data_IF_438065878290
#
_entry.id   IF_438065878290
#
_cell.length_a   1.000
_cell.length_b   1.000
_cell.length_c   1.000
_cell.angle_alpha   90.00
_cell.angle_beta   90.00
_cell.angle_gamma   90.00
#
_symmetry.space_group_name_H-M   'P 1'
#
loop_
_entity.id
_entity.type
_entity.pdbx_description
1 polymer ?
#
# COMPACT_ATOMS: atom_id res chain seq x y z
N UNK A 1 44.20 -81.57 -122.99
CA UNK A 1 43.47 -82.53 -123.31
C UNK A 1 43.11 -84.20 -122.88
N UNK A 2 41.97 -83.90 -122.27
CA UNK A 2 41.19 -85.44 -121.98
C UNK A 2 41.30 -85.77 -120.88
N UNK A 3 39.67 -86.53 -120.60
CA UNK A 3 38.72 -86.71 -119.53
C UNK A 3 39.23 -87.55 -118.46
N UNK A 4 38.28 -87.35 -117.53
CA UNK A 4 38.15 -88.01 -116.38
C UNK A 4 36.79 -89.39 -116.22
N UNK A 5 37.35 -90.15 -115.90
CA UNK A 5 36.36 -91.23 -115.71
C UNK A 5 35.64 -91.57 -114.16
N UNK A 6 33.85 -91.44 -114.32
CA UNK A 6 33.31 -91.75 -113.20
C UNK A 6 32.48 -93.01 -113.30
N UNK A 7 32.49 -93.40 -112.25
CA UNK A 7 31.79 -95.12 -112.19
C UNK A 7 30.47 -94.67 -111.46
N UNK A 8 29.20 -95.32 -111.85
CA UNK A 8 28.30 -95.00 -110.96
C UNK A 8 27.67 -96.64 -110.44
N UNK A 9 26.82 -96.95 -109.63
CA UNK A 9 26.22 -97.77 -108.37
C UNK A 9 24.86 -97.32 -109.07
N UNK A 10 24.29 -98.75 -108.46
CA UNK A 10 22.62 -98.87 -109.10
C UNK A 10 22.17 -99.00 -108.15
N UNK A 11 20.71 -98.69 -107.92
CA UNK A 11 19.55 -98.51 -106.99
C UNK A 11 19.28 -99.41 -106.41
N UNK A 12 19.41 -100.70 -107.34
CA UNK A 12 19.16 -102.19 -106.73
C UNK A 12 19.97 -102.49 -105.71
N UNK A 13 20.86 -101.96 -105.29
CA UNK A 13 22.27 -102.56 -104.10
C UNK A 13 22.09 -101.84 -103.40
N UNK A 14 20.50 -100.43 -103.15
CA UNK A 14 20.73 -99.79 -102.28
C UNK A 14 18.93 -100.62 -100.90
N UNK A 15 18.45 -101.04 -101.75
CA UNK A 15 17.12 -101.74 -101.36
C UNK A 15 17.31 -103.01 -100.27
N UNK A 16 18.81 -103.08 -101.12
CA UNK A 16 18.76 -104.92 -100.22
C UNK A 16 19.28 -104.81 -99.14
N UNK A 17 20.14 -103.63 -99.12
CA UNK A 17 20.43 -103.68 -97.68
C UNK A 17 19.49 -103.15 -96.56
N UNK A 18 18.42 -102.26 -96.90
CA UNK A 18 17.78 -101.59 -95.74
C UNK A 18 17.04 -102.98 -95.34
N UNK A 19 16.73 -104.28 -96.19
CA UNK A 19 15.74 -105.50 -95.33
C UNK A 19 16.12 -105.75 -94.48
N UNK A 20 17.50 -105.91 -94.05
CA UNK A 20 17.96 -106.67 -93.46
C UNK A 20 18.66 -106.08 -91.65
N UNK A 21 18.17 -104.70 -91.59
CA UNK A 21 18.10 -104.31 -90.58
C UNK A 21 16.74 -104.09 -89.51
N UNK A 22 15.46 -105.07 -89.44
CA UNK A 22 14.82 -104.98 -89.11
C UNK A 22 14.47 -106.23 -88.32
N UNK A 23 15.06 -106.38 -86.85
CA UNK A 23 14.58 -107.44 -86.31
C UNK A 23 13.37 -106.93 -85.35
N UNK A 24 11.87 -107.76 -84.61
CA UNK A 24 10.98 -107.86 -83.98
C UNK A 24 10.72 -108.48 -82.39
N UNK A 25 10.67 -107.56 -81.26
CA UNK A 25 10.64 -108.15 -80.03
C UNK A 25 9.46 -109.10 -79.21
N UNK A 26 10.03 -109.62 -78.14
CA UNK A 26 9.15 -110.65 -77.20
C UNK A 26 8.08 -110.10 -76.00
N UNK A 27 7.59 -110.96 -75.89
CA UNK A 27 5.98 -111.09 -75.26
C UNK A 27 6.28 -110.54 -73.28
N UNK A 28 7.52 -110.81 -72.87
CA UNK A 28 7.70 -110.52 -71.96
C UNK A 28 7.81 -109.03 -71.07
N UNK A 29 8.17 -108.39 -72.37
CA UNK A 29 8.03 -106.80 -72.29
C UNK A 29 6.83 -106.21 -71.73
N UNK A 30 5.61 -106.76 -72.63
CA UNK A 30 4.62 -106.50 -72.36
C UNK A 30 3.98 -106.66 -70.98
N UNK A 31 4.22 -107.78 -69.73
CA UNK A 31 3.68 -108.07 -69.12
C UNK A 31 5.04 -106.99 -67.79
N UNK A 32 5.43 -106.68 -67.89
CA UNK A 32 6.01 -105.75 -67.27
C UNK A 32 6.53 -104.36 -67.39
N UNK A 33 5.83 -103.61 -69.00
CA UNK A 33 4.79 -102.66 -69.24
C UNK A 33 4.08 -102.66 -68.66
N UNK A 34 2.85 -103.30 -68.55
CA UNK A 34 1.55 -103.69 -67.56
C UNK A 34 1.84 -103.46 -66.20
N UNK A 35 2.57 -103.97 -65.26
CA UNK A 35 2.91 -103.71 -63.96
C UNK A 35 3.46 -102.77 -63.68
N UNK A 36 4.37 -102.24 -64.47
CA UNK A 36 4.70 -100.88 -64.58
C UNK A 36 3.89 -99.37 -64.35
N UNK A 37 2.94 -99.51 -65.34
CA UNK A 37 2.16 -98.40 -66.03
C UNK A 37 0.95 -98.57 -64.48
N UNK A 38 0.51 -99.63 -63.51
CA UNK A 38 -0.24 -99.89 -62.61
C UNK A 38 0.54 -98.96 -61.11
N UNK A 39 2.15 -99.38 -61.27
CA UNK A 39 2.57 -99.05 -60.75
C UNK A 39 2.85 -97.53 -60.78
N UNK A 40 2.81 -97.08 -61.51
CA UNK A 40 2.77 -95.41 -61.85
C UNK A 40 2.18 -94.68 -61.59
N UNK A 41 0.71 -95.35 -62.11
CA UNK A 41 -0.72 -94.96 -61.40
C UNK A 41 -0.63 -94.86 -59.88
N UNK A 42 -0.49 -95.49 -59.27
CA UNK A 42 -0.59 -95.44 -57.56
C UNK A 42 0.49 -94.90 -56.92
N UNK A 43 2.06 -94.32 -57.46
CA UNK A 43 3.13 -93.24 -57.17
C UNK A 43 2.13 -92.12 -57.46
N UNK A 44 1.58 -92.08 -58.70
CA UNK A 44 0.81 -90.54 -58.91
C UNK A 44 -0.35 -90.02 -58.37
N UNK A 45 -0.92 -90.93 -57.30
CA UNK A 45 -1.49 -90.63 -56.08
C UNK A 45 -0.70 -90.45 -55.14
N UNK A 46 0.39 -90.68 -54.75
CA UNK A 46 0.91 -90.66 -53.57
C UNK A 46 1.02 -89.23 -53.62
N UNK A 47 1.15 -88.55 -52.47
CA UNK A 47 0.72 -87.28 -51.81
C UNK A 47 2.32 -86.59 -51.75
N UNK A 48 2.77 -87.70 -51.10
CA UNK A 48 4.22 -87.56 -50.33
C UNK A 48 5.59 -87.50 -51.27
N UNK A 49 5.28 -87.74 -52.80
CA UNK A 49 5.99 -88.16 -53.91
C UNK A 49 7.09 -86.82 -54.14
N UNK A 50 8.42 -87.29 -54.19
CA UNK A 50 8.76 -85.51 -54.38
C UNK A 50 8.69 -84.34 -55.58
N UNK A 51 7.68 -85.42 -56.67
CA UNK A 51 7.53 -84.33 -57.43
C UNK A 51 6.11 -83.53 -56.90
N UNK A 52 5.28 -84.48 -56.54
CA UNK A 52 3.77 -83.83 -55.74
C UNK A 52 4.41 -82.84 -54.92
N UNK A 53 5.25 -83.06 -54.56
CA UNK A 53 5.64 -82.00 -52.96
C UNK A 53 6.14 -80.79 -53.56
N UNK A 54 6.79 -80.69 -55.02
CA UNK A 54 7.60 -80.02 -56.15
C UNK A 54 6.20 -78.99 -56.77
N UNK A 55 5.11 -80.06 -56.98
CA UNK A 55 4.55 -79.44 -57.56
C UNK A 55 3.28 -78.53 -56.59
N UNK A 56 3.02 -79.30 -55.90
CA UNK A 56 2.80 -78.29 -54.11
C UNK A 56 3.05 -77.08 -54.07
N UNK A 57 4.58 -77.32 -53.69
CA UNK A 57 5.35 -75.76 -53.54
C UNK A 57 5.15 -74.83 -55.08
N UNK A 58 5.37 -74.89 -55.85
CA UNK A 58 5.11 -74.33 -57.37
C UNK A 58 3.05 -73.81 -57.45
N UNK A 59 2.51 -74.44 -56.83
CA UNK A 59 0.72 -74.02 -56.87
C UNK A 59 1.18 -72.68 -56.06
N UNK A 60 1.49 -73.21 -54.62
CA UNK A 60 1.83 -72.24 -53.96
C UNK A 60 2.66 -70.88 -53.62
N UNK A 61 3.47 -71.32 -54.70
CA UNK A 61 3.58 -69.81 -55.26
C UNK A 61 3.49 -68.89 -55.61
N UNK A 62 2.66 -69.94 -57.31
CA UNK A 62 1.40 -69.16 -57.77
C UNK A 62 0.31 -68.52 -57.15
N UNK A 63 -0.18 -69.29 -56.55
CA UNK A 63 -1.50 -68.81 -55.46
C UNK A 63 -0.88 -67.69 -54.52
N UNK A 64 0.34 -67.69 -54.04
CA UNK A 64 0.61 -66.61 -53.72
C UNK A 64 0.99 -65.22 -54.18
N UNK A 65 1.84 -65.10 -55.45
CA UNK A 65 1.93 -64.47 -56.38
C UNK A 65 0.56 -64.10 -56.86
N UNK A 66 -0.27 -64.70 -56.88
CA UNK A 66 -1.82 -64.12 -57.43
C UNK A 66 -2.82 -63.55 -56.20
N UNK A 67 -2.02 -63.72 -55.32
CA UNK A 67 -2.80 -63.21 -53.85
C UNK A 67 -2.13 -62.16 -54.10
N UNK A 68 -1.29 -61.71 -54.35
CA UNK A 68 -0.46 -60.84 -53.98
C UNK A 68 -0.58 -59.31 -54.79
N UNK A 69 -0.48 -59.84 -56.14
CA UNK A 69 -1.22 -58.92 -57.92
C UNK A 69 -2.78 -58.68 -57.28
N UNK A 70 -3.42 -59.39 -56.58
CA UNK A 70 -4.64 -59.03 -56.63
C UNK A 70 -5.04 -57.81 -55.21
N UNK A 71 -3.84 -58.23 -54.01
CA UNK A 71 -3.81 -56.78 -53.26
C UNK A 71 -3.34 -55.61 -53.99
N UNK A 72 -2.45 -55.66 -54.77
CA UNK A 72 -1.50 -55.01 -55.49
C UNK A 72 -2.82 -53.94 -56.06
N UNK A 73 -3.49 -54.48 -57.22
CA UNK A 73 -4.50 -53.92 -57.86
C UNK A 73 -5.74 -52.99 -56.93
N UNK A 74 -6.07 -54.23 -55.86
CA UNK A 74 -7.10 -53.42 -55.07
C UNK A 74 -6.05 -51.91 -54.42
N UNK A 75 -5.13 -52.17 -53.89
CA UNK A 75 -4.26 -50.61 -53.83
C UNK A 75 -4.35 -49.83 -54.55
N UNK A 76 -4.25 -50.00 -56.09
CA UNK A 76 -4.38 -49.27 -57.07
C UNK A 76 -5.55 -48.75 -57.30
N UNK A 77 -6.72 -49.56 -56.99
CA UNK A 77 -8.07 -49.35 -57.44
C UNK A 77 -8.36 -47.86 -56.45
N UNK A 78 -8.31 -48.36 -54.92
CA UNK A 78 -8.26 -46.75 -53.94
C UNK A 78 -7.66 -45.73 -53.71
N UNK A 79 -6.08 -46.34 -54.49
CA UNK A 79 -5.59 -45.10 -54.81
C UNK A 79 -6.09 -43.92 -56.32
N UNK A 80 -6.40 -44.81 -56.64
CA UNK A 80 -7.00 -44.13 -57.92
C UNK A 80 -8.45 -43.12 -57.32
N UNK A 81 -9.06 -43.76 -57.00
CA UNK A 81 -10.26 -43.18 -56.33
C UNK A 81 -10.02 -41.79 -55.69
N UNK A 82 -9.25 -42.19 -54.52
CA UNK A 82 -8.59 -40.81 -53.94
C UNK A 82 -8.07 -40.21 -54.22
N UNK A 83 -7.24 -40.14 -55.67
CA UNK A 83 -6.63 -39.06 -56.66
C UNK A 83 -7.44 -38.24 -57.02
N UNK A 84 -8.71 -39.02 -57.63
CA UNK A 84 -10.10 -38.48 -58.47
C UNK A 84 -10.98 -37.85 -57.39
N UNK A 85 -10.79 -38.08 -56.16
CA UNK A 85 -11.93 -37.41 -55.55
C UNK A 85 -11.41 -36.12 -55.22
N UNK A 86 -9.25 -36.27 -54.48
CA UNK A 86 -8.86 -34.81 -54.32
C UNK A 86 -8.73 -33.97 -55.26
N UNK A 87 -8.46 -34.82 -56.79
CA UNK A 87 -8.49 -33.78 -57.95
C UNK A 87 -10.25 -33.00 -57.64
N UNK A 88 -11.04 -34.20 -57.78
CA UNK A 88 -12.18 -33.34 -57.73
C UNK A 88 -12.19 -31.97 -56.70
N UNK A 89 -11.77 -32.28 -55.70
CA UNK A 89 -11.95 -31.25 -54.17
C UNK A 89 -11.17 -30.07 -54.77
N UNK A 90 -9.88 -30.29 -55.52
CA UNK A 90 -9.21 -29.27 -56.03
C UNK A 90 -10.10 -28.47 -57.09
N UNK A 91 -10.35 -29.09 -58.25
CA UNK A 91 -10.89 -28.27 -59.00
C UNK A 91 -12.71 -27.96 -58.51
N UNK A 92 -13.54 -28.37 -57.38
CA UNK A 92 -14.47 -27.79 -56.93
C UNK A 92 -14.21 -26.59 -56.40
N UNK A 93 -13.11 -26.52 -55.16
CA UNK A 93 -12.40 -25.37 -54.65
C UNK A 93 -12.51 -24.02 -55.29
N UNK A 94 -11.13 -24.62 -56.53
CA UNK A 94 -11.00 -23.52 -57.93
C UNK A 94 -12.07 -22.65 -58.40
N UNK A 95 -13.15 -23.92 -58.99
CA UNK A 95 -14.37 -23.37 -59.07
C UNK A 95 -15.31 -22.18 -58.22
N UNK A 96 -15.09 -22.61 -57.10
CA UNK A 96 -15.25 -21.48 -56.00
C UNK A 96 -15.26 -20.61 -56.14
N UNK A 97 -13.53 -20.26 -55.46
CA UNK A 97 -12.88 -19.12 -55.71
C UNK A 97 -13.14 -18.24 -56.97
N UNK A 98 -12.96 -19.05 -58.24
CA UNK A 98 -13.49 -18.32 -59.55
C UNK A 98 -14.62 -17.59 -59.36
N UNK A 99 -15.83 -18.18 -58.97
CA UNK A 99 -16.85 -17.41 -58.67
C UNK A 99 -17.14 -16.27 -57.57
N UNK A 100 -16.21 -16.69 -56.34
CA UNK A 100 -16.03 -15.31 -55.83
C UNK A 100 -15.34 -14.50 -55.96
N UNK A 101 -14.50 -14.35 -56.81
CA UNK A 101 -13.75 -13.21 -57.47
C UNK A 101 -14.62 -12.84 -58.59
N UNK A 102 -15.78 -13.30 -59.24
CA UNK A 102 -16.86 -12.66 -60.36
C UNK A 102 -17.05 -11.40 -59.14
N UNK A 103 -17.26 -10.17 -59.83
CA UNK A 103 -17.65 -8.71 -59.20
C UNK A 103 -18.67 -8.17 -58.67
N UNK A 104 -19.87 -9.41 -59.40
CA UNK A 104 -21.43 -9.22 -59.10
C UNK A 104 -21.36 -9.69 -57.73
N UNK A 105 -20.33 -10.88 -57.29
CA UNK A 105 -20.69 -11.83 -56.07
C UNK A 105 -19.62 -10.96 -55.22
N UNK A 106 -18.58 -10.48 -55.32
CA UNK A 106 -18.19 -9.41 -54.38
C UNK A 106 -18.81 -8.64 -54.17
N UNK A 107 -19.74 -7.61 -54.66
CA UNK A 107 -20.92 -6.68 -54.59
C UNK A 107 -21.44 -7.40 -53.37
N UNK A 108 -22.46 -8.45 -53.85
CA UNK A 108 -23.08 -9.17 -52.97
C UNK A 108 -22.92 -9.53 -51.90
N UNK A 109 -21.44 -9.77 -51.67
CA UNK A 109 -20.75 -10.22 -50.10
C UNK A 109 -21.04 -9.14 -49.43
N UNK A 110 -20.39 -8.16 -50.48
CA UNK A 110 -20.58 -6.50 -49.53
C UNK A 110 -21.52 -6.21 -48.51
N UNK A 111 -22.77 -6.52 -49.72
CA UNK A 111 -23.67 -5.75 -49.20
C UNK A 111 -24.13 -7.16 -47.88
N UNK A 112 -23.97 -8.36 -47.89
CA UNK A 112 -24.31 -9.26 -46.54
C UNK A 112 -23.57 -8.72 -45.55
N UNK A 113 -22.48 -8.24 -46.36
CA UNK A 113 -21.05 -8.21 -44.46
C UNK A 113 -22.41 -6.63 -44.37
N UNK A 114 -22.55 -5.61 -44.83
CA UNK A 114 -23.65 -4.68 -44.20
C UNK A 114 -24.55 -4.84 -43.30
N UNK A 115 -25.22 -5.94 -44.41
CA UNK A 115 -26.30 -6.42 -43.29
C UNK A 115 -26.16 -7.11 -41.50
N UNK A 116 -24.99 -7.79 -41.58
CA UNK A 116 -24.23 -8.59 -40.77
C UNK A 116 -23.57 -6.81 -39.39
N UNK A 117 -23.24 -6.50 -40.29
CA UNK A 117 -22.64 -4.79 -39.51
C UNK A 117 -24.13 -4.25 -38.72
N UNK A 118 -24.78 -3.77 -39.29
CA UNK A 118 -26.42 -3.64 -39.35
C UNK A 118 -26.82 -4.41 -38.05
N UNK A 119 -26.95 -5.91 -38.13
CA UNK A 119 -27.48 -6.36 -37.27
C UNK A 119 -26.59 -6.31 -35.82
N UNK A 120 -25.45 -6.32 -36.30
CA UNK A 120 -24.45 -6.03 -34.87
C UNK A 120 -24.50 -4.82 -34.38
N UNK A 121 -24.76 -3.75 -34.94
CA UNK A 121 -25.23 -2.29 -34.28
C UNK A 121 -26.51 -2.24 -33.83
N UNK A 122 -27.37 -2.93 -33.93
CA UNK A 122 -28.66 -3.40 -33.61
C UNK A 122 -28.10 -4.09 -31.89
N UNK A 123 -27.76 -5.08 -31.79
CA UNK A 123 -27.06 -5.91 -30.63
C UNK A 123 -26.22 -4.53 -29.81
N UNK A 124 -24.99 -3.90 -30.32
CA UNK A 124 -24.55 -3.02 -29.10
C UNK A 124 -25.77 -1.70 -28.75
N UNK A 125 -26.68 -1.34 -29.37
CA UNK A 125 -27.46 -0.46 -29.13
C UNK A 125 -28.65 -0.83 -28.05
N UNK A 126 -28.96 -1.85 -28.02
CA UNK A 126 -29.76 -2.83 -27.17
C UNK A 126 -29.07 -3.22 -25.65
N UNK A 127 -27.27 -3.15 -25.91
CA UNK A 127 -26.34 -3.21 -25.14
C UNK A 127 -26.12 -2.43 -24.34
N UNK A 128 -26.14 -1.16 -25.43
CA UNK A 128 -25.89 0.57 -24.68
C UNK A 128 -26.79 0.89 -23.85
N UNK A 129 -28.59 0.66 -24.07
CA UNK A 129 -29.36 0.64 -23.12
C UNK A 129 -29.58 -0.38 -22.31
N UNK A 130 -29.35 -1.33 -22.07
CA UNK A 130 -29.22 -1.77 -20.81
C UNK A 130 -27.67 -1.48 -19.41
N UNK A 131 -26.86 -1.24 -20.13
CA UNK A 131 -25.46 -0.51 -19.51
C UNK A 131 -26.31 0.95 -18.60
N UNK A 132 -27.12 1.57 -19.55
CA UNK A 132 -27.91 3.47 -18.91
C UNK A 132 -28.66 3.15 -18.36
N UNK A 133 -29.11 1.70 -18.19
CA UNK A 133 -30.30 1.33 -17.26
C UNK A 133 -29.71 1.22 -16.24
N UNK A 134 -28.31 -0.09 -15.78
CA UNK A 134 -27.84 -0.28 -14.62
C UNK A 134 -27.26 0.86 -14.15
N UNK A 135 -26.33 1.49 -15.03
CA UNK A 135 -25.91 2.97 -14.33
C UNK A 135 -26.92 3.40 -13.72
N UNK A 136 -28.08 3.82 -14.04
CA UNK A 136 -29.19 4.80 -13.48
C UNK A 136 -29.28 4.05 -12.40
N UNK A 137 -29.63 2.81 -11.97
CA UNK A 137 -29.90 1.98 -10.77
C UNK A 137 -28.91 2.30 -9.87
N UNK A 138 -27.88 2.01 -9.75
CA UNK A 138 -26.62 2.37 -9.23
C UNK A 138 -26.48 3.86 -8.77
N UNK A 139 -26.42 4.59 -9.67
CA UNK A 139 -26.85 6.00 -9.22
C UNK A 139 -27.80 6.14 -8.12
N UNK A 140 -28.91 5.62 -8.64
CA UNK A 140 -30.08 5.85 -7.74
C UNK A 140 -29.53 5.30 -6.01
N UNK A 141 -29.06 4.08 -6.15
CA UNK A 141 -28.37 3.56 -4.98
C UNK A 141 -27.47 4.45 -3.96
N UNK A 142 -26.39 4.85 -5.07
CA UNK A 142 -25.41 5.26 -4.32
C UNK A 142 -25.55 6.87 -3.74
N UNK A 143 -27.35 7.73 -4.83
CA UNK A 143 -27.42 8.80 -4.11
C UNK A 143 -28.76 8.35 -2.77
N UNK A 144 -28.98 7.41 -2.60
CA UNK A 144 -29.64 6.78 -1.47
C UNK A 144 -29.12 6.78 -0.19
N UNK A 145 -27.60 5.84 -0.36
CA UNK A 145 -26.73 5.78 0.72
C UNK A 145 -26.26 6.78 1.28
N UNK A 146 -26.27 7.77 -0.16
CA UNK A 146 -25.92 9.23 0.67
C UNK A 146 -26.57 9.98 1.49
N UNK A 147 -28.28 9.91 0.86
CA UNK A 147 -29.30 10.51 1.95
C UNK A 147 -29.16 10.14 3.08
N UNK A 148 -29.26 8.50 3.14
CA UNK A 148 -28.82 7.81 4.86
C UNK A 148 -27.77 8.23 5.60
N UNK A 149 -26.23 8.73 4.90
CA UNK A 149 -25.17 9.06 5.65
C UNK A 149 -25.72 10.61 5.88
N UNK A 150 -25.79 12.12 5.14
CA UNK A 150 -26.50 12.93 5.85
C UNK A 150 -27.49 12.69 6.92
N UNK A 151 -28.20 11.85 6.78
CA UNK A 151 -29.32 11.76 7.72
C UNK A 151 -28.58 10.87 9.39
N UNK A 152 -27.77 10.40 8.93
CA UNK A 152 -26.79 9.82 10.39
C UNK A 152 -25.88 10.89 11.04
N UNK A 153 -25.54 11.34 10.06
CA UNK A 153 -24.73 12.85 10.19
C UNK A 153 -25.62 14.13 11.32
N UNK A 154 -27.03 14.33 10.45
CA UNK A 154 -27.49 15.30 11.25
C UNK A 154 -27.86 15.00 12.46
N UNK A 155 -28.78 13.46 12.66
CA UNK A 155 -28.98 13.05 14.17
C UNK A 155 -26.97 12.70 15.23
N UNK A 156 -26.69 12.89 14.44
CA UNK A 156 -25.66 12.93 15.09
C UNK A 156 -25.06 14.37 15.96
N UNK A 157 -25.27 15.34 15.08
CA UNK A 157 -25.36 16.38 15.76
C UNK A 157 -26.21 17.36 16.06
N UNK A 158 -27.65 16.69 16.12
CA UNK A 158 -28.71 16.60 17.34
C UNK A 158 -28.15 16.17 18.44
N UNK A 159 -27.80 15.14 18.72
CA UNK A 159 -27.48 14.98 19.88
C UNK A 159 -26.60 15.40 20.44
N UNK A 160 -25.12 15.77 19.85
CA UNK A 160 -24.25 16.43 20.40
C UNK A 160 -24.45 17.88 20.95
N UNK A 161 -25.50 18.44 19.97
CA UNK A 161 -26.40 19.80 19.92
C UNK A 161 -27.18 19.38 21.37
N UNK A 162 -27.78 18.46 21.98
CA UNK A 162 -29.16 18.32 22.97
C UNK A 162 -27.70 17.73 24.23
N UNK A 163 -27.01 17.19 24.30
CA UNK A 163 -25.88 16.76 24.92
C UNK A 163 -24.96 18.05 25.71
N UNK A 164 -24.46 18.93 24.99
CA UNK A 164 -24.24 20.51 25.16
C UNK A 164 -25.47 21.15 26.17
N UNK A 165 -26.71 21.23 25.65
CA UNK A 165 -27.40 21.83 26.40
C UNK A 165 -28.19 21.43 27.30
N UNK A 166 -28.04 20.17 27.29
CA UNK A 166 -27.54 19.50 28.93
C UNK A 166 -26.44 19.66 29.72
N UNK A 167 -25.58 19.47 29.23
CA UNK A 167 -24.38 20.42 30.30
C UNK A 167 -24.31 21.44 30.68
N UNK A 168 -25.27 22.62 29.90
CA UNK A 168 -25.31 24.00 30.33
C UNK A 168 -26.13 24.16 31.54
N UNK A 169 -27.52 23.38 30.69
CA UNK A 169 -28.41 23.20 31.94
C UNK A 169 -27.86 22.96 33.45
N UNK A 170 -27.32 21.82 33.23
CA UNK A 170 -26.90 21.12 34.98
C UNK A 170 -25.32 22.75 35.51
N UNK A 171 -24.69 22.87 34.72
CA UNK A 171 -23.73 24.06 35.06
C UNK A 171 -24.47 25.36 35.52
N UNK A 172 -26.08 25.23 34.58
CA UNK A 172 -26.69 26.79 35.56
C UNK A 172 -27.00 26.21 36.92
N UNK A 173 -28.11 24.75 37.17
CA UNK A 173 -28.11 24.32 38.33
C UNK A 173 -27.05 24.40 39.14
N UNK A 174 -26.02 24.20 38.77
CA UNK A 174 -25.02 24.34 39.93
C UNK A 174 -24.58 25.61 40.36
N UNK A 175 -24.43 26.62 39.56
CA UNK A 175 -24.72 27.70 40.02
C UNK A 175 -25.87 28.25 41.08
N UNK A 176 -27.16 27.47 40.32
CA UNK A 176 -28.29 28.24 41.35
C UNK A 176 -27.68 27.81 43.12
N UNK A 177 -27.77 26.54 42.60
CA UNK A 177 -27.18 25.70 44.11
C UNK A 177 -26.22 26.51 44.49
N UNK A 178 -24.77 26.97 44.05
CA UNK A 178 -23.86 27.71 45.11
C UNK A 178 -24.15 29.20 45.16
N UNK A 179 -25.24 29.68 44.67
CA UNK A 179 -25.75 31.12 44.99
C UNK A 179 -27.03 30.85 46.18
N UNK A 180 -27.41 29.88 46.09
CA UNK A 180 -28.40 29.25 47.38
C UNK A 180 -27.14 29.31 48.61
N UNK A 181 -26.65 27.96 48.31
CA UNK A 181 -25.62 28.45 49.80
C UNK A 181 -24.95 29.21 50.59
N UNK A 182 -24.29 30.27 49.28
CA UNK A 182 -23.80 31.84 49.63
C UNK A 182 -25.20 32.45 50.54
N UNK A 183 -26.05 32.29 49.99
CA UNK A 183 -27.07 33.08 50.77
C UNK A 183 -27.39 32.58 51.95
N UNK A 184 -27.55 31.21 52.34
CA UNK A 184 -27.63 30.51 53.63
C UNK A 184 -26.53 30.97 54.68
N UNK A 185 -25.02 30.43 53.73
CA UNK A 185 -23.90 31.05 54.79
C UNK A 185 -24.31 32.60 55.38
N UNK A 186 -24.80 33.39 54.48
CA UNK A 186 -24.74 34.64 55.10
C UNK A 186 -25.98 35.04 55.77
N UNK A 187 -27.21 33.94 55.75
CA UNK A 187 -27.88 34.27 57.23
C UNK A 187 -27.20 33.43 58.53
N UNK A 188 -26.46 32.40 58.21
CA UNK A 188 -26.06 31.90 59.34
C UNK A 188 -24.96 33.07 60.00
N UNK A 189 -24.07 33.79 59.33
CA UNK A 189 -22.84 34.89 59.92
C UNK A 189 -23.99 35.64 60.40
N UNK A 190 -25.50 35.84 60.11
CA UNK A 190 -26.11 37.10 61.14
C UNK A 190 -26.31 36.43 61.61
N UNK A 191 -27.19 35.93 62.23
CA UNK A 191 -27.53 34.40 63.54
C UNK A 191 -26.54 34.66 64.41
N UNK A 192 -24.92 34.03 64.00
CA UNK A 192 -23.72 34.31 64.67
C UNK A 192 -23.87 35.80 65.31
N UNK A 193 -24.03 36.74 64.91
CA UNK A 193 -23.67 38.03 64.67
C UNK A 193 -24.38 38.64 65.61
N UNK A 194 -25.66 38.15 65.41
CA UNK A 194 -26.80 38.38 66.04
C UNK A 194 -26.45 37.64 67.85
N UNK A 195 -26.15 36.35 67.86
CA UNK A 195 -26.08 35.62 68.76
C UNK A 195 -24.61 36.23 69.72
N UNK A 196 -23.63 36.82 68.99
CA UNK A 196 -22.51 37.17 69.65
C UNK A 196 -22.96 38.55 70.12
N UNK A 197 -23.86 39.35 69.39
CA UNK A 197 -24.22 40.54 70.20
C UNK A 197 -25.11 40.08 71.38
N UNK A 198 -25.42 39.31 71.81
CA UNK A 198 -26.43 39.29 72.64
C UNK A 198 -25.88 38.70 74.02
N UNK A 199 -24.52 38.09 73.46
CA UNK A 199 -23.71 37.61 74.48
C UNK A 199 -22.96 38.66 75.08
N UNK A 200 -22.51 39.82 74.32
CA UNK A 200 -22.31 41.02 74.53
C UNK A 200 -22.65 42.40 75.65
N UNK A 201 -24.00 41.85 74.85
CA UNK A 201 -24.92 42.68 75.54
C UNK A 201 -24.83 42.13 77.64
N UNK A 202 -25.38 40.58 77.58
CA UNK A 202 -25.30 39.80 78.56
C UNK A 202 -23.91 40.26 79.28
N UNK A 203 -22.83 40.26 79.09
CA UNK A 203 -21.76 40.54 79.74
C UNK A 203 -21.61 42.02 79.88
N UNK A 204 -21.95 42.96 79.25
CA UNK A 204 -21.98 44.07 79.56
C UNK A 204 -23.24 44.85 80.85
N UNK A 205 -23.81 43.78 80.96
CA UNK A 205 -24.98 43.97 82.22
C UNK A 205 -24.43 43.32 83.57
N UNK A 206 -23.47 42.33 83.48
CA UNK A 206 -23.03 41.57 83.95
C UNK A 206 -21.99 42.49 84.49
N UNK A 207 -21.20 43.00 84.33
CA UNK A 207 -19.70 43.69 84.46
C UNK A 207 -20.47 45.27 85.14
N UNK A 208 -21.52 45.59 84.67
CA UNK A 208 -22.54 47.04 85.16
C UNK A 208 -22.71 46.56 86.99
N UNK A 209 -23.49 45.21 86.55
CA UNK A 209 -23.96 45.04 87.93
C UNK A 209 -23.01 45.02 89.03
N UNK A 210 -21.72 43.86 88.85
CA UNK A 210 -20.89 43.85 89.23
C UNK A 210 -19.67 45.45 89.92
N UNK A 211 -19.68 46.28 88.99
CA UNK A 211 -19.54 47.02 88.97
C UNK A 211 -20.29 48.39 90.50
N UNK A 212 -21.57 48.02 90.34
CA UNK A 212 -22.56 49.21 90.86
C UNK A 212 -22.22 47.95 92.78
N UNK A 213 -22.13 46.90 92.69
CA UNK A 213 -21.64 45.84 94.17
C UNK A 213 -20.39 46.54 94.51
N UNK A 214 -19.27 46.59 93.52
CA UNK A 214 -18.07 47.05 93.57
C UNK A 214 -18.00 48.58 94.61
N UNK A 215 -18.89 49.53 93.68
CA UNK A 215 -18.92 50.84 94.91
C UNK A 215 -19.95 50.74 95.46
N UNK A 216 -20.37 49.78 95.78
CA UNK A 216 -21.12 50.05 97.10
C UNK A 216 -20.25 49.31 98.48
N UNK A 217 -19.65 48.42 97.93
CA UNK A 217 -18.54 48.14 99.40
C UNK A 217 -17.35 49.14 99.53
N UNK A 218 -17.70 50.04 98.18
CA UNK A 218 -16.45 50.59 98.66
C UNK A 218 -16.84 52.19 99.47
N UNK A 219 -18.61 52.45 99.73
CA UNK A 219 -19.17 53.02 100.46
C UNK A 219 -18.97 52.88 101.52
N UNK A 220 -19.47 51.93 101.65
CA UNK A 220 -19.68 50.85 103.12
C UNK A 220 -17.99 51.06 104.14
N UNK A 221 -16.93 50.22 103.23
CA UNK A 221 -15.84 50.73 103.97
C UNK A 221 -15.22 52.52 103.90
N UNK A 222 -15.93 53.30 103.33
CA UNK A 222 -15.38 54.64 104.28
C UNK A 222 -16.32 54.83 104.90
N UNK A 223 -17.66 54.51 105.37
CA UNK A 223 -18.38 54.60 106.31
C UNK A 223 -17.71 53.90 107.51
N UNK A 224 -17.36 53.02 107.52
CA UNK A 224 -16.47 52.36 108.73
C UNK A 224 -15.20 53.25 109.08
N UNK A 225 -14.55 53.31 108.03
CA UNK A 225 -13.62 54.25 108.24
C UNK A 225 -13.91 55.77 108.96
N UNK A 226 -15.09 56.10 108.82
CA UNK A 226 -15.21 57.48 108.52
C UNK A 226 -15.83 57.42 110.66
N UNK A 227 -16.79 56.16 110.57
CA UNK A 227 -16.85 55.84 111.96
C UNK A 227 -15.59 55.76 112.90
N UNK A 228 -14.54 55.08 112.49
CA UNK A 228 -13.11 54.93 113.42
C UNK A 228 -12.61 55.92 113.86
N UNK A 229 -12.43 57.05 112.50
CA UNK A 229 -12.22 57.70 112.84
C UNK A 229 -12.56 59.20 113.34
N UNK A 230 -14.29 59.17 113.73
CA UNK A 230 -14.78 59.90 114.61
C UNK A 230 -14.75 59.22 116.09
N UNK A 231 -14.41 57.93 116.51
CA UNK A 231 -13.67 57.82 117.43
C UNK A 231 -12.63 57.67 118.28
N UNK A 232 -11.78 57.55 116.99
CA UNK A 232 -10.30 57.78 117.61
C UNK A 232 -10.08 59.19 117.74
N UNK A 233 -11.37 60.46 117.41
CA UNK A 233 -11.27 62.08 117.76
C UNK A 233 -11.60 62.08 119.31
N UNK A 234 -12.88 61.08 119.30
CA UNK A 234 -13.57 61.18 120.40
C UNK A 234 -11.93 60.77 121.75
N UNK A 235 -11.65 59.68 121.62
CA UNK A 235 -10.65 58.78 122.52
C UNK A 235 -9.45 60.01 122.29
N UNK A 236 -9.29 60.74 121.33
CA UNK A 236 -8.15 61.74 121.38
C UNK A 236 -8.18 62.92 122.37
N UNK A 237 -9.64 63.16 122.26
CA UNK A 237 -10.09 64.60 123.06
C UNK A 237 -10.23 64.10 124.71
N UNK A 238 -10.33 62.89 124.93
CA UNK A 238 -10.58 62.15 126.32
C UNK A 238 -9.19 61.54 126.82
N UNK A 239 -8.15 61.86 125.81
CA UNK A 239 -6.43 61.46 125.99
C UNK A 239 -6.12 62.90 126.42
N UNK A 240 -6.19 63.82 125.73
CA UNK A 240 -5.69 65.43 125.74
C UNK A 240 -6.31 66.08 126.54
N UNK A 241 -7.82 65.82 127.91
CA UNK A 241 -8.14 66.49 128.88
C UNK A 241 -7.14 65.51 130.07
N UNK A 242 -6.65 64.35 129.59
CA UNK A 242 -5.83 63.76 131.15
C UNK A 242 -4.02 63.91 130.90
N UNK A 243 -3.68 64.30 129.32
CA UNK A 243 -2.12 65.18 129.32
C UNK A 243 -2.22 66.29 129.82
N UNK A 244 -3.64 67.45 129.71
CA UNK A 244 -3.41 68.68 130.34
C UNK A 244 -3.12 68.78 131.53
N UNK A 245 -3.67 67.78 132.37
CA UNK A 245 -3.52 67.79 133.59
C UNK A 245 -2.10 67.62 134.13
N UNK A 246 -1.58 66.43 133.09
CA UNK A 246 0.00 66.12 133.10
C UNK A 246 0.88 67.14 132.38
N UNK A 247 0.89 68.18 131.94
CA UNK A 247 1.81 68.63 131.26
C UNK A 247 1.47 70.58 132.52
N UNK A 248 0.93 70.60 132.54
CA UNK A 248 0.86 71.45 134.11
C UNK A 248 1.63 71.00 135.16
N UNK A 249 1.99 69.81 135.24
CA UNK A 249 2.79 69.27 136.20
C UNK A 249 4.18 68.98 135.73
N UNK A 250 4.53 68.84 134.62
CA UNK A 250 5.77 68.68 133.71
C UNK A 250 5.88 70.07 133.44
N UNK A 251 5.58 71.15 133.28
CA UNK A 251 5.82 72.36 132.57
C UNK A 251 6.85 73.01 133.49
N UNK A 252 6.76 72.68 134.90
CA UNK A 252 7.52 73.33 136.13
C UNK A 252 8.65 72.41 136.49
N UNK A 253 8.61 71.12 135.90
CA UNK A 253 9.80 70.63 135.69
C UNK A 253 10.90 70.63 134.18
N UNK A 254 9.94 71.09 133.38
CA UNK A 254 11.09 71.37 131.88
C UNK A 254 12.03 72.78 131.73
N UNK A 255 11.31 73.33 132.81
CA UNK A 255 12.06 74.81 132.90
C UNK A 255 13.67 74.84 133.66
N UNK A 256 13.65 73.63 134.28
CA UNK A 256 14.95 73.03 134.66
C UNK A 256 15.86 72.77 133.92
N UNK A 257 14.74 71.34 133.01
CA UNK A 257 16.38 70.62 131.95
C UNK A 257 16.41 71.04 130.84
N UNK A 258 15.38 72.66 130.17
CA UNK A 258 15.48 72.80 128.71
C UNK A 258 17.53 73.81 129.06
N UNK A 259 18.23 74.22 129.92
CA UNK A 259 18.96 74.58 129.91
C UNK A 259 20.22 73.66 129.70
N UNK A 260 20.22 71.76 129.67
CA UNK A 260 20.56 71.21 129.97
C UNK A 260 20.93 70.27 128.52
N UNK A 261 20.35 70.56 127.82
CA UNK A 261 19.85 69.81 126.70
C UNK A 261 19.97 69.93 125.08
N UNK A 262 20.28 71.96 125.18
CA UNK A 262 20.94 72.55 123.73
C UNK A 262 22.52 72.07 123.59
N UNK A 263 23.22 71.64 124.62
CA UNK A 263 24.47 71.26 124.51
C UNK A 263 25.28 69.99 123.92
N UNK A 264 23.92 69.06 123.96
CA UNK A 264 24.06 67.46 123.20
C UNK A 264 23.78 66.91 121.91
N UNK A 265 22.96 68.24 121.51
CA UNK A 265 22.85 67.67 120.17
C UNK A 265 23.34 67.94 118.92
N UNK A 266 24.45 69.01 118.99
CA UNK A 266 25.10 69.77 118.22
C UNK A 266 26.28 68.11 117.65
N UNK A 267 26.36 67.26 118.68
CA UNK A 267 27.58 66.24 118.31
C UNK A 267 26.95 64.86 117.39
N UNK A 268 26.08 65.04 116.91
CA UNK A 268 25.63 63.53 116.35
C UNK A 268 24.83 63.79 114.55
N UNK A 269 25.62 64.90 114.25
CA UNK A 269 25.30 65.20 112.43
C UNK A 269 26.48 65.11 111.42
N UNK A 270 27.50 64.83 112.18
CA UNK A 270 28.79 64.53 111.42
C UNK A 270 28.82 63.15 111.24
N UNK A 271 28.49 62.10 111.88
CA UNK A 271 28.69 61.19 111.70
C UNK A 271 27.76 60.19 110.20
N UNK A 272 27.26 60.54 109.39
CA UNK A 272 26.40 60.05 108.53
C UNK A 272 26.57 59.77 106.84
N UNK A 273 27.37 61.03 106.11
CA UNK A 273 27.94 61.11 105.51
C UNK A 273 29.09 60.95 104.32
N UNK A 274 29.73 59.94 105.27
CA UNK A 274 31.30 59.18 105.08
C UNK A 274 31.15 57.82 104.32
N UNK A 275 29.51 56.90 104.47
CA UNK A 275 29.46 55.72 103.80
C UNK A 275 29.06 55.79 102.60
N UNK A 276 28.68 56.74 102.16
CA UNK A 276 28.01 56.61 100.82
C UNK A 276 28.81 56.51 99.35
N UNK A 277 30.06 57.03 99.33
CA UNK A 277 30.89 57.69 98.61
C UNK A 277 31.97 56.19 98.41
N UNK A 278 31.75 55.45 98.79
CA UNK A 278 32.25 54.52 98.80
C UNK A 278 32.06 52.92 97.81
N UNK A 279 30.50 52.81 98.11
CA UNK A 279 29.55 51.74 97.20
C UNK A 279 29.55 52.20 95.60
N UNK A 280 30.01 53.36 95.39
CA UNK A 280 29.84 54.05 93.68
C UNK A 280 30.85 53.42 92.99
N UNK A 281 32.03 53.50 93.42
CA UNK A 281 33.67 53.45 93.10
C UNK A 281 33.90 52.07 92.73
N UNK A 282 33.33 50.63 93.35
CA UNK A 282 33.72 49.86 93.26
C UNK A 282 32.69 49.04 91.64
N UNK A 283 31.64 49.79 91.30
CA UNK A 283 30.67 49.16 90.35
C UNK A 283 31.34 49.61 89.38
N UNK A 284 31.51 50.78 89.09
CA UNK A 284 32.26 51.14 87.62
C UNK A 284 33.54 50.53 87.33
N UNK A 285 34.21 49.96 88.24
CA UNK A 285 35.32 49.20 88.55
C UNK A 285 35.31 48.00 87.36
N UNK A 286 33.95 47.38 87.50
CA UNK A 286 33.63 46.24 86.99
C UNK A 286 33.26 46.32 85.73
N UNK A 287 32.44 47.13 85.52
CA UNK A 287 31.88 47.56 84.26
C UNK A 287 32.94 48.17 83.09
N UNK A 288 33.66 48.24 83.30
CA UNK A 288 35.02 48.78 82.22
C UNK A 288 35.76 47.43 82.34
N UNK A 289 35.95 46.56 82.94
CA UNK A 289 36.97 45.55 82.61
C UNK A 289 35.82 44.22 81.58
N UNK A 290 34.53 44.52 82.04
CA UNK A 290 33.79 43.36 81.52
C UNK A 290 33.70 44.06 79.72
N UNK A 291 33.69 45.09 79.44
CA UNK A 291 33.77 45.73 78.08
C UNK A 291 34.99 45.66 77.22
N UNK A 292 36.25 45.97 77.97
CA UNK A 292 37.33 45.67 77.40
C UNK A 292 37.40 43.89 76.78
N UNK A 293 36.77 42.95 77.78
CA UNK A 293 36.63 41.66 77.33
C UNK A 293 35.87 41.14 76.35
N UNK A 294 34.86 42.18 76.13
CA UNK A 294 33.79 41.96 74.93
C UNK A 294 34.45 42.67 73.94
N UNK A 295 34.78 43.61 73.71
CA UNK A 295 35.64 44.38 72.60
C UNK A 295 36.63 43.42 71.81
N UNK A 296 37.70 43.03 72.87
CA UNK A 296 38.45 42.01 72.17
C UNK A 296 37.63 40.32 71.81
N UNK A 297 36.78 39.71 72.29
CA UNK A 297 35.89 38.57 71.80
C UNK A 297 35.80 38.86 70.61
N UNK A 298 34.88 40.34 70.54
CA UNK A 298 34.39 40.63 68.92
C UNK A 298 35.73 41.24 67.62
N UNK A 299 36.32 41.07 67.63
CA UNK A 299 37.63 41.80 67.14
C UNK A 299 38.29 40.47 67.10
N UNK A 300 38.45 39.72 67.47
CA UNK A 300 39.10 38.21 67.17
C UNK A 300 38.20 37.27 66.38
N UNK A 301 36.70 37.48 66.97
CA UNK A 301 35.26 36.77 65.75
C UNK A 301 35.33 37.92 64.40
N UNK A 302 35.35 38.92 64.26
CA UNK A 302 35.39 39.39 63.44
C UNK A 302 36.92 39.26 62.23
N UNK A 303 38.16 39.01 63.04
CA UNK A 303 39.05 38.44 62.04
C UNK A 303 38.93 37.35 61.58
N UNK A 304 38.61 36.49 62.75
CA UNK A 304 38.01 35.12 61.95
C UNK A 304 37.51 35.14 60.66
N UNK A 305 36.25 35.81 60.63
CA UNK A 305 35.00 35.78 59.98
C UNK A 305 35.70 36.43 58.63
N UNK A 306 36.53 37.16 58.64
CA UNK A 306 37.29 37.99 57.74
C UNK A 306 38.46 36.91 56.80
N UNK A 307 38.62 36.04 57.50
CA UNK A 307 40.08 35.11 56.66
C UNK A 307 38.90 33.95 56.59
N UNK A 308 37.64 33.56 57.01
CA UNK A 308 36.88 32.80 56.44
C UNK A 308 36.20 33.17 54.98
N UNK A 309 36.01 34.60 54.97
CA UNK A 309 35.38 35.08 53.66
C UNK A 309 36.30 34.93 52.75
N UNK A 310 37.56 35.65 53.00
CA UNK A 310 38.93 35.85 52.20
C UNK A 310 39.66 34.01 51.48
N UNK A 311 39.05 33.47 52.07
CA UNK A 311 39.49 31.85 51.89
C UNK A 311 38.33 31.02 50.74
N UNK A 312 37.12 31.54 51.45
CA UNK A 312 35.63 30.97 50.16
C UNK A 312 35.75 31.72 49.15
N UNK A 313 36.46 33.45 49.20
CA UNK A 313 36.63 33.87 47.70
C UNK A 313 37.78 33.04 46.86
N UNK A 314 38.88 33.06 47.65
CA UNK A 314 39.63 32.71 47.05
C UNK A 314 39.91 31.12 46.57
N UNK A 315 38.59 30.06 46.90
CA UNK A 315 38.38 29.19 46.46
C UNK A 315 37.31 28.79 45.38
N UNK A 316 36.80 30.17 45.55
CA UNK A 316 35.66 30.45 44.43
C UNK A 316 36.34 30.69 42.89
N UNK A 317 37.00 31.49 42.88
CA UNK A 317 38.07 32.16 42.07
C UNK A 317 38.72 31.26 41.62
N UNK A 318 39.20 30.23 42.62
CA UNK A 318 39.97 28.79 41.90
C UNK A 318 39.42 28.20 41.48
N UNK A 319 37.78 27.62 41.89
CA UNK A 319 36.97 26.88 41.12
C UNK A 319 36.98 27.33 39.78
N UNK A 320 36.35 28.44 39.73
CA UNK A 320 36.19 29.37 38.76
C UNK A 320 37.12 29.59 37.44
N UNK A 321 38.42 29.24 37.69
CA UNK A 321 39.51 29.36 37.21
C UNK A 321 39.90 27.82 36.27
N UNK A 322 39.32 27.22 36.81
CA UNK A 322 39.63 25.68 36.63
C UNK A 322 38.33 25.30 35.52
N UNK A 323 37.21 25.80 36.04
CA UNK A 323 36.35 25.66 35.10
C UNK A 323 36.31 26.20 33.77
N UNK A 324 36.65 27.44 33.86
CA UNK A 324 37.46 28.54 32.28
C UNK A 324 38.38 27.29 31.67
N UNK A 325 39.35 26.92 32.34
CA UNK A 325 39.89 26.37 31.61
C UNK A 325 39.73 24.77 31.40
N UNK A 326 39.06 24.06 31.67
CA UNK A 326 38.16 23.15 31.13
C UNK A 326 37.05 23.00 30.10
N UNK A 327 36.56 24.00 30.39
CA UNK A 327 35.67 24.51 29.27
C UNK A 327 36.52 25.08 27.84
N UNK A 328 37.59 25.43 28.01
CA UNK A 328 38.32 25.96 27.32
C UNK A 328 39.15 24.53 26.22
N UNK A 329 39.53 24.00 27.16
CA UNK A 329 39.86 22.80 26.54
C UNK A 329 38.70 21.40 25.72
N UNK A 330 37.97 21.64 26.63
CA UNK A 330 36.60 20.96 25.60
C UNK A 330 36.24 21.59 24.74
N UNK A 331 36.27 22.86 24.68
CA UNK A 331 36.11 24.01 23.24
C UNK A 331 36.69 23.93 22.27
N UNK A 332 37.97 23.63 22.86
CA UNK A 332 39.38 23.23 21.54
C UNK A 332 39.07 22.01 21.06
N UNK A 333 39.21 21.04 21.87
CA UNK A 333 38.68 19.57 21.82
C UNK A 333 37.57 19.37 20.50
N UNK A 334 36.35 20.03 20.87
CA UNK A 334 35.04 19.61 19.73
C UNK A 334 35.80 20.47 18.40
N UNK A 335 36.50 21.98 18.45
CA UNK A 335 37.05 22.71 17.52
C UNK A 335 38.14 21.95 16.41
N UNK A 336 38.64 20.85 16.87
CA UNK A 336 39.57 20.32 16.39
C UNK A 336 38.93 19.17 15.89
N UNK A 337 38.01 18.22 16.50
CA UNK A 337 37.33 16.89 16.31
C UNK A 337 36.42 17.51 14.71
N UNK A 338 35.31 18.96 15.13
CA UNK A 338 34.56 19.42 13.98
C UNK A 338 35.43 19.85 12.81
N UNK A 339 36.99 20.16 12.75
CA UNK A 339 37.75 20.94 11.73
C UNK A 339 38.07 18.85 11.31
N UNK A 340 38.38 17.97 11.80
CA UNK A 340 38.59 17.25 10.86
C UNK A 340 37.66 16.16 10.61
N UNK A 341 36.80 16.40 11.28
CA UNK A 341 35.06 15.77 10.18
C UNK A 341 34.90 16.49 9.20
N UNK A 342 35.03 17.79 9.40
CA UNK A 342 35.04 18.66 7.92
C UNK A 342 36.33 18.13 6.77
N UNK A 343 37.42 18.22 7.38
CA UNK A 343 38.45 17.61 6.03
C UNK A 343 37.95 16.25 5.43
N UNK A 344 37.52 15.04 6.75
CA UNK A 344 36.99 13.45 5.93
C UNK A 344 36.13 13.96 5.53
N UNK A 345 35.01 14.74 5.44
CA UNK A 345 33.93 14.98 4.77
C UNK A 345 34.58 15.76 2.93
N UNK A 346 35.30 16.37 3.45
CA UNK A 346 35.65 17.40 1.93
C UNK A 346 36.94 15.96 1.37
N UNK A 347 37.51 15.43 1.56
CA UNK A 347 38.04 14.56 1.07
C UNK A 347 37.08 13.39 0.48
N UNK A 348 35.91 12.90 1.38
CA UNK A 348 35.02 11.85 0.54
C UNK A 348 34.45 12.47 -0.02
N UNK A 349 34.01 13.65 -0.45
CA UNK A 349 32.90 14.49 -1.51
C UNK A 349 34.07 14.02 -2.71
N UNK A 350 35.66 14.40 -2.11
CA UNK A 350 36.16 14.70 -3.44
C UNK A 350 36.75 13.43 -4.00
N UNK A 351 36.33 12.32 -3.56
CA UNK A 351 36.90 10.53 -4.21
C UNK A 351 35.52 10.83 -4.84
N UNK A 352 34.33 10.48 -3.91
CA UNK A 352 32.78 10.64 -4.74
C UNK A 352 32.94 11.17 -6.10
N UNK A 353 33.41 12.49 -6.10
CA UNK A 353 33.24 13.01 -7.62
C UNK A 353 34.06 12.62 -8.86
N UNK A 354 35.48 11.83 -7.99
CA UNK A 354 36.02 11.26 -9.00
C UNK A 354 35.56 9.84 -9.39
N UNK A 355 34.92 9.47 -8.44
CA UNK A 355 34.45 8.19 -8.94
C UNK A 355 33.18 8.09 -9.91
N UNK A 356 32.39 9.57 -10.13
CA UNK A 356 31.14 10.00 -10.71
C UNK A 356 31.82 10.21 -12.30
N UNK A 357 32.84 11.17 -11.96
CA UNK A 357 33.66 11.24 -13.11
C UNK A 357 34.12 9.96 -13.86
N UNK A 358 34.66 9.35 -13.27
CA UNK A 358 35.19 7.84 -14.25
C UNK A 358 34.19 7.25 -14.43
N UNK A 359 33.28 7.14 -13.34
CA UNK A 359 31.82 5.80 -14.14
C UNK A 359 31.64 6.78 -15.33
N UNK A 360 31.14 8.21 -15.17
CA UNK A 360 30.13 9.00 -16.84
C UNK A 360 31.10 8.75 -17.60
N UNK A 361 32.42 8.52 -17.48
CA UNK A 361 33.55 8.65 -18.73
C UNK A 361 33.41 6.87 -19.37
N UNK A 362 33.16 5.86 -18.57
CA UNK A 362 33.02 4.28 -18.79
C UNK A 362 31.57 4.43 -19.19
N UNK A 363 30.89 5.20 -18.97
CA UNK A 363 29.16 4.81 -19.15
C UNK A 363 28.85 5.79 -20.75
N UNK A 364 29.95 6.86 -20.80
CA UNK A 364 29.87 7.81 -22.16
C UNK A 364 30.93 6.46 -23.31
N UNK A 365 31.97 6.01 -22.59
CA UNK A 365 32.54 4.97 -23.87
C UNK A 365 31.72 3.25 -24.06
N UNK A 366 30.74 3.11 -23.35
CA UNK A 366 30.08 2.32 -23.25
C UNK A 366 29.22 2.40 -24.41
N UNK A 367 28.34 3.92 -24.38
CA UNK A 367 27.11 4.29 -25.47
C UNK A 367 27.41 4.36 -26.38
N UNK A 368 29.01 5.08 -26.71
CA UNK A 368 29.75 4.78 -27.76
C UNK A 368 29.72 3.41 -28.32
N UNK A 369 30.30 2.55 -27.85
CA UNK A 369 30.29 1.51 -28.44
C UNK A 369 29.05 0.69 -28.35
N UNK A 370 28.04 0.57 -28.08
CA UNK A 370 26.81 0.35 -28.32
C UNK A 370 25.75 0.91 -29.59
N UNK A 371 26.59 2.32 -29.35
CA UNK A 371 26.16 3.17 -30.69
C UNK A 371 26.41 2.63 -31.95
N UNK A 372 27.86 2.32 -32.23
CA UNK A 372 28.73 1.70 -32.88
C UNK A 372 28.12 0.27 -33.46
N UNK A 373 27.98 -0.59 -32.42
CA UNK A 373 26.93 -1.81 -32.24
C UNK A 373 26.17 -1.91 -33.38
N UNK A 374 24.85 -0.98 -32.69
CA UNK A 374 23.42 -0.61 -33.29
C UNK A 374 23.77 -0.12 -34.16
N UNK A 375 24.41 0.61 -35.42
CA UNK A 375 24.81 0.67 -36.57
C UNK A 375 25.31 -0.10 -37.05
N UNK A 376 26.81 -1.20 -37.36
CA UNK A 376 27.05 -1.73 -37.56
C UNK A 376 25.80 -3.05 -37.69
N UNK A 377 24.83 -3.81 -36.72
CA UNK A 377 23.59 -4.18 -36.94
C UNK A 377 22.96 -3.96 -38.14
N UNK A 378 22.59 -2.33 -38.01
CA UNK A 378 21.22 -1.51 -39.01
C UNK A 378 21.87 -1.76 -40.52
N UNK A 379 23.42 -1.75 -40.53
CA UNK A 379 24.15 -1.80 -42.01
C UNK A 379 24.03 -3.01 -42.50
N UNK A 380 24.30 -3.96 -41.36
CA UNK A 380 23.92 -5.56 -41.90
C UNK A 380 22.57 -5.80 -42.38
N UNK A 381 21.11 -5.16 -41.67
CA UNK A 381 20.45 -5.43 -42.09
C UNK A 381 19.96 -5.13 -43.24
N UNK A 382 20.27 -3.63 -43.29
CA UNK A 382 19.97 -3.12 -44.53
C UNK A 382 20.54 -3.64 -45.67
N UNK A 383 21.68 -4.20 -45.42
CA UNK A 383 22.33 -5.05 -46.83
C UNK A 383 21.65 -6.28 -47.05
N UNK A 384 21.20 -6.68 -46.02
CA UNK A 384 20.48 -8.20 -46.17
C UNK A 384 18.90 -7.57 -46.88
N UNK A 385 18.33 -6.67 -46.69
CA UNK A 385 17.29 -6.35 -47.46
C UNK A 385 17.20 -5.95 -48.47
N UNK A 386 18.39 -4.74 -48.79
CA UNK A 386 18.95 -4.66 -50.34
C UNK A 386 19.02 -6.07 -51.39
N UNK A 387 20.00 -7.48 -50.71
CA UNK A 387 19.64 -8.21 -51.40
C UNK A 387 18.85 -8.96 -51.54
N UNK A 388 17.87 -9.17 -50.65
CA UNK A 388 16.41 -9.90 -50.80
C UNK A 388 15.32 -9.25 -51.86
N UNK A 389 15.18 -7.47 -51.87
CA UNK A 389 14.31 -6.73 -52.70
C UNK A 389 14.92 -7.15 -54.18
N UNK A 390 16.55 -6.96 -54.40
CA UNK A 390 16.47 -7.23 -55.49
C UNK A 390 16.37 -8.93 -56.10
N UNK A 391 16.39 -9.77 -55.15
CA UNK A 391 15.57 -11.54 -55.17
C UNK A 391 14.51 -10.91 -55.57
N UNK A 392 13.32 -10.43 -54.82
CA UNK A 392 12.11 -10.28 -55.41
C UNK A 392 12.24 -9.35 -56.53
N UNK A 393 12.80 -8.52 -57.20
CA UNK A 393 12.69 -7.78 -57.93
C UNK A 393 12.61 -8.52 -58.92
N UNK A 394 13.94 -9.63 -59.17
CA UNK A 394 14.12 -10.97 -60.16
C UNK A 394 12.95 -11.82 -60.00
N UNK A 395 12.56 -12.38 -58.90
CA UNK A 395 11.37 -12.99 -59.14
C UNK A 395 10.14 -12.50 -59.65
N UNK A 396 9.77 -10.94 -59.01
CA UNK A 396 8.18 -10.51 -59.70
C UNK A 396 9.00 -10.30 -61.34
N UNK A 397 9.66 -9.84 -62.14
CA UNK A 397 10.00 -9.85 -63.47
C UNK A 397 9.86 -10.97 -64.25
N UNK A 398 10.11 -12.50 -63.53
CA UNK A 398 10.09 -13.93 -64.10
C UNK A 398 8.46 -13.77 -63.71
N UNK A 399 7.99 -13.64 -62.94
CA UNK A 399 6.49 -13.96 -62.77
C UNK A 399 5.84 -13.02 -63.81
N UNK A 400 5.88 -12.15 -63.97
CA UNK A 400 5.14 -11.10 -65.17
C UNK A 400 5.66 -11.92 -66.32
N UNK A 401 6.58 -12.15 -66.95
CA UNK A 401 6.90 -12.64 -68.18
C UNK A 401 6.08 -14.20 -68.08
N UNK A 402 5.83 -15.14 -67.35
CA UNK A 402 4.80 -16.02 -67.02
C UNK A 402 3.40 -15.38 -67.18
N UNK A 403 3.03 -14.38 -66.61
CA UNK A 403 1.88 -13.92 -66.56
C UNK A 403 1.36 -13.21 -67.80
N UNK A 404 2.31 -12.55 -68.65
CA UNK A 404 1.87 -12.42 -69.73
C UNK A 404 2.20 -13.04 -71.04
N UNK A 405 2.77 -14.52 -70.99
CA UNK A 405 2.45 -15.44 -71.44
C UNK A 405 1.03 -16.44 -71.38
N UNK A 406 0.83 -16.52 -70.36
CA UNK A 406 -0.53 -17.17 -69.82
C UNK A 406 -1.87 -16.35 -69.96
N UNK A 407 -1.80 -14.95 -69.90
CA UNK A 407 -2.52 -13.96 -70.50
C UNK A 407 -2.72 -14.11 -71.66
N UNK A 408 -1.87 -14.57 -73.14
CA UNK A 408 -2.19 -14.34 -74.32
C UNK A 408 -2.69 -15.56 -74.98
N UNK A 409 -2.94 -16.81 -74.09
CA UNK A 409 -3.39 -18.13 -74.10
C UNK A 409 -4.60 -17.81 -73.45
N UNK A 410 -5.05 -17.71 -72.46
CA UNK A 410 -6.16 -17.07 -71.86
C UNK A 410 -7.43 -16.39 -72.34
N UNK A 411 -6.96 -15.58 -73.19
CA UNK A 411 -7.82 -13.95 -73.68
C UNK A 411 -8.52 -14.60 -74.85
N UNK A 412 -8.13 -15.52 -75.43
CA UNK A 412 -8.83 -16.25 -76.77
C UNK A 412 -10.03 -17.86 -76.30
N UNK A 413 -9.86 -18.56 -75.55
CA UNK A 413 -10.60 -19.15 -74.47
C UNK A 413 -11.89 -18.35 -74.02
N UNK A 414 -11.71 -17.36 -73.15
CA UNK A 414 -12.39 -17.20 -72.21
C UNK A 414 -14.07 -16.80 -72.76
N UNK A 415 -13.44 -15.53 -74.32
CA UNK A 415 -14.26 -14.32 -74.69
C UNK A 415 -15.71 -15.33 -75.39
N UNK A 416 -16.17 -16.62 -75.85
CA UNK A 416 -17.19 -17.51 -76.39
C UNK A 416 -18.36 -18.39 -75.66
N UNK A 417 -17.92 -18.74 -74.29
CA UNK A 417 -18.99 -20.11 -73.07
C UNK A 417 -19.19 -19.49 -72.32
N UNK A 418 -18.56 -18.35 -71.62
CA UNK A 418 -18.92 -17.91 -69.92
C UNK A 418 -19.62 -17.07 -69.68
N UNK A 419 -20.10 -16.04 -70.35
CA UNK A 419 -21.13 -15.42 -70.19
C UNK A 419 -22.70 -15.11 -70.08
N UNK A 420 -22.93 -16.54 -70.26
CA UNK A 420 -24.70 -16.89 -69.83
C UNK A 420 -24.78 -17.75 -68.42
N UNK A 421 -24.31 -18.77 -68.32
CA UNK A 421 -24.30 -19.94 -67.24
C UNK A 421 -23.54 -19.31 -65.82
N UNK A 422 -22.71 -18.29 -66.56
CA UNK A 422 -22.46 -17.27 -64.94
C UNK A 422 -23.37 -16.38 -64.56
N UNK A 423 -24.30 -16.43 -65.49
CA UNK A 423 -25.39 -15.31 -64.65
C UNK A 423 -27.05 -16.03 -63.63
N UNK A 424 -27.18 -17.12 -64.11
CA UNK A 424 -28.04 -18.00 -64.18
C UNK A 424 -27.52 -18.65 -62.37
N UNK A 425 -26.39 -18.61 -62.31
CA UNK A 425 -25.79 -19.70 -60.97
C UNK A 425 -25.18 -18.57 -59.94
N UNK A 426 -25.04 -16.97 -60.48
CA UNK A 426 -25.50 -15.86 -59.74
C UNK A 426 -26.65 -15.75 -58.83
N UNK A 427 -27.76 -15.79 -59.90
CA UNK A 427 -28.80 -15.49 -59.33
C UNK A 427 -29.38 -16.43 -58.48
N UNK A 428 -29.11 -17.98 -58.63
CA UNK A 428 -29.76 -18.74 -57.77
C UNK A 428 -28.86 -18.56 -56.68
N UNK A 429 -27.39 -18.45 -56.79
CA UNK A 429 -26.85 -17.82 -55.54
C UNK A 429 -27.15 -16.64 -54.40
N UNK A 430 -27.62 -15.79 -55.65
CA UNK A 430 -28.09 -14.22 -54.72
C UNK A 430 -29.91 -14.92 -53.89
N UNK A 431 -30.56 -15.46 -54.26
CA UNK A 431 -31.34 -15.70 -53.78
C UNK A 431 -31.25 -16.82 -52.35
N UNK A 432 -30.63 -17.85 -52.33
CA UNK A 432 -30.52 -18.74 -51.17
C UNK A 432 -29.60 -17.41 -50.19
N UNK A 433 -28.42 -17.40 -50.97
CA UNK A 433 -27.92 -15.50 -49.86
C UNK A 433 -29.05 -14.92 -49.11
N UNK A 434 -30.30 -14.52 -49.94
CA UNK A 434 -31.40 -13.44 -49.31
C UNK A 434 -32.11 -14.59 -48.06
N UNK A 435 -32.78 -15.43 -48.73
CA UNK A 435 -33.55 -17.27 -47.80
C UNK A 435 -32.69 -16.90 -46.46
N UNK A 436 -31.34 -17.51 -46.32
CA UNK A 436 -30.68 -17.34 -45.47
C UNK A 436 -30.12 -15.86 -44.43
N UNK A 437 -30.39 -14.91 -44.90
CA UNK A 437 -30.61 -13.54 -44.20
C UNK A 437 -31.61 -13.50 -43.80
N UNK A 438 -33.00 -13.67 -44.47
CA UNK A 438 -34.47 -14.06 -43.76
C UNK A 438 -34.32 -14.67 -42.86
N UNK A 439 -33.93 -15.91 -42.92
CA UNK A 439 -34.35 -17.23 -41.87
C UNK A 439 -33.16 -16.52 -40.48
N UNK A 440 -32.31 -16.03 -40.46
CA UNK A 440 -31.65 -15.35 -39.57
C UNK A 440 -31.83 -14.13 -38.76
N UNK A 441 -33.02 -13.48 -39.62
CA UNK A 441 -34.20 -12.40 -38.81
C UNK A 441 -32.70 -11.28 -39.12
N UNK A 442 -32.22 -11.40 -40.32
CA UNK A 442 -31.34 -10.14 -40.80
C UNK A 442 -31.80 -9.32 -42.00
N UNK A 443 -31.45 -7.87 -41.84
CA UNK A 443 -31.87 -7.14 -42.72
C UNK A 443 -31.30 -7.09 -43.86
N UNK A 444 -31.93 -7.61 -44.83
CA UNK A 444 -32.31 -7.87 -46.12
C UNK A 444 -32.17 -6.68 -47.46
N UNK A 445 -32.50 -5.63 -46.49
CA UNK A 445 -32.54 -4.26 -47.87
C UNK A 445 -31.48 -4.29 -48.56
N UNK A 446 -30.27 -4.58 -48.05
CA UNK A 446 -28.35 -3.85 -48.19
C UNK A 446 -28.64 -4.73 -49.83
N UNK A 447 -29.13 -6.05 -49.40
CA UNK A 447 -29.05 -7.24 -50.72
C UNK A 447 -29.85 -7.14 -52.06
N UNK A 448 -31.02 -6.62 -50.89
CA UNK A 448 -31.93 -6.53 -52.10
C UNK A 448 -32.36 -5.08 -52.81
N UNK A 449 -31.42 -3.93 -52.38
CA UNK A 449 -31.24 -2.99 -53.02
C UNK A 449 -29.96 -3.14 -54.13
N UNK A 450 -28.86 -4.21 -53.98
CA UNK A 450 -28.15 -4.34 -54.99
C UNK A 450 -28.74 -5.31 -56.25
N UNK A 451 -29.48 -6.51 -56.05
CA UNK A 451 -30.15 -7.07 -56.92
C UNK A 451 -31.23 -6.16 -57.83
N UNK A 452 -32.19 -5.09 -57.04
CA UNK A 452 -33.00 -4.51 -57.83
C UNK A 452 -32.21 -3.36 -58.78
N UNK A 453 -31.00 -2.77 -58.60
CA UNK A 453 -30.28 -1.58 -58.47
C UNK A 453 -29.94 -2.26 -60.26
N UNK A 454 -29.88 -3.42 -60.20
CA UNK A 454 -29.68 -4.20 -61.22
C UNK A 454 -30.26 -4.35 -62.65
N UNK A 455 -31.70 -4.77 -62.01
CA UNK A 455 -33.06 -4.55 -63.05
C UNK A 455 -33.50 -2.88 -63.51
N UNK A 456 -33.26 -2.24 -62.55
CA UNK A 456 -33.87 -0.52 -62.84
C UNK A 456 -32.92 -0.14 -64.26
N UNK A 457 -31.92 -0.73 -64.63
CA UNK A 457 -30.68 -0.08 -65.40
C UNK A 457 -31.17 0.09 -66.84
N UNK A 458 -32.75 -0.63 -67.23
CA UNK A 458 -33.24 -0.66 -68.65
C UNK A 458 -34.40 0.81 -68.77
N UNK A 459 -34.62 1.60 -67.63
CA UNK A 459 -35.92 2.22 -67.39
C UNK A 459 -35.69 3.81 -66.50
N UNK A 460 -34.22 4.12 -67.25
CA UNK A 460 -34.19 5.38 -67.08
C UNK A 460 -34.04 6.66 -68.12
N UNK A 461 -34.48 6.28 -69.46
CA UNK A 461 -34.27 6.51 -70.67
C UNK A 461 -35.17 6.80 -71.42
N UNK A 462 -36.95 7.41 -70.94
CA UNK A 462 -37.34 8.30 -72.18
C UNK A 462 -38.82 8.34 -71.34
N UNK A 463 -38.86 9.62 -70.59
CA UNK A 463 -39.74 10.41 -70.87
C UNK A 463 -39.85 11.84 -70.69
N UNK A 464 -39.21 12.97 -71.92
CA UNK A 464 -38.86 13.81 -72.16
C UNK A 464 -40.39 13.47 -73.29
N UNK A 465 -41.33 14.11 -72.75
CA UNK A 465 -41.96 15.03 -73.25
C UNK A 465 -43.61 15.90 -72.72
N UNK A 466 -43.72 16.69 -73.26
CA UNK A 466 -44.97 17.67 -72.78
C UNK A 466 -44.92 18.67 -71.37
#
# INVERSE_FOLDING_TARGET
>A
MSAAKITLIRKSDLDRMESRLREQPSRDAHERARLKQLSDDKVAKWPNTIQAERARKEREREERAAREEKRKQEIDRAQAVMVEEDRRKQITRAKGLLFDQQDKVKALHSKVLLSDVLAERELQIQHSRKIKELDKEDEQKYVAMQREAIEMAEEAELAKLEAHKGRLMQQREAQLQQLEALKQKIVREKEDKLAEGQMVRQKAEQEAAEMREMEKRRQERAEQAAYETMLANQALEAFKAREAVREQERERAILEYRKQKEEWEESLRQQAEEKRTRRLRDAEKLAEKMETVFKAAQAQSHRKLLADVKRMDEAREEDERQRRERQQKIQAEIEAANAQQLADKKARAEVAKQRDVEERERLQKRAEDEKREAQEAVERVAARNRRHQALLVRQMEQKQRRREAARMQAEVDNMLQTTGADEEQFEQYAQEVLGELESAGRNTLPVRTLLNARQGVEHWGTTKRA
#
